data_IF_580513124137
#
_entry.id   IF_580513124137
#
_cell.length_a   1.000
_cell.length_b   1.000
_cell.length_c   1.000
_cell.angle_alpha   90.00
_cell.angle_beta   90.00
_cell.angle_gamma   90.00
#
_symmetry.space_group_name_H-M   'P 1'
#
loop_
_entity.id
_entity.type
_entity.pdbx_description
1 polymer ?
#
# COMPACT_ATOMS: atom_id res chain seq x y z
N UNK A 1 10.97 -10.78 22.58
CA UNK A 1 10.92 -11.76 21.76
C UNK A 1 10.81 -10.99 20.43
N UNK A 2 11.28 -11.45 19.30
CA UNK A 2 11.00 -11.11 18.30
C UNK A 2 9.72 -11.56 17.61
N UNK A 3 9.00 -10.51 16.97
CA UNK A 3 7.75 -10.22 15.96
C UNK A 3 8.00 -11.34 14.49
N UNK A 4 7.22 -12.20 14.65
CA UNK A 4 7.04 -13.43 13.36
C UNK A 4 6.37 -12.51 12.51
N UNK A 5 5.36 -11.84 12.81
CA UNK A 5 3.90 -11.48 11.82
C UNK A 5 4.99 -10.54 10.22
N UNK A 6 4.53 -11.01 9.49
CA UNK A 6 5.63 -10.14 8.13
C UNK A 6 5.04 -9.40 8.39
N UNK A 7 6.12 -8.07 7.93
CA UNK A 7 6.11 -6.72 7.50
C UNK A 7 5.91 -6.23 5.87
N UNK A 8 4.74 -5.77 5.58
CA UNK A 8 4.59 -5.45 4.06
C UNK A 8 4.71 -3.91 3.61
N UNK A 9 5.68 -3.40 2.84
CA UNK A 9 5.57 -1.98 3.01
C UNK A 9 5.12 -1.85 1.65
N UNK A 10 3.94 -1.02 0.81
CA UNK A 10 3.97 -0.47 -0.05
C UNK A 10 4.21 0.78 -0.17
N UNK A 11 4.88 1.31 -1.45
CA UNK A 11 5.49 2.01 -2.27
C UNK A 11 5.11 3.00 -3.53
N UNK A 12 4.46 4.00 -3.77
CA UNK A 12 4.17 4.34 -4.88
C UNK A 12 4.85 5.84 -4.50
N UNK A 13 4.84 7.11 -5.80
CA UNK A 13 5.10 8.44 -5.61
C UNK A 13 4.37 8.86 -4.53
N UNK A 14 3.44 9.25 -4.85
CA UNK A 14 2.51 10.33 -3.59
C UNK A 14 2.30 9.65 -2.26
N UNK A 15 1.89 8.23 -2.29
CA UNK A 15 1.30 7.94 -1.22
C UNK A 15 0.15 8.58 -0.58
N UNK A 16 -0.77 9.02 -1.61
CA UNK A 16 -1.73 9.47 -1.65
C UNK A 16 -3.18 8.69 -1.93
N UNK A 17 -2.47 7.64 -3.12
CA UNK A 17 -3.84 6.82 -3.60
C UNK A 17 -3.09 5.21 -3.29
N UNK A 18 -2.57 4.69 -4.81
CA UNK A 18 -2.46 3.29 -4.59
C UNK A 18 -1.36 2.71 -3.69
N UNK A 19 -0.47 3.02 -2.51
CA UNK A 19 -0.17 2.61 -1.42
C UNK A 19 -0.80 2.37 -0.51
N UNK A 20 -2.11 3.44 -0.22
CA UNK A 20 -2.98 4.32 0.85
C UNK A 20 -4.26 2.63 0.23
N UNK A 21 -4.15 2.63 -0.38
CA UNK A 21 -5.43 1.53 -0.91
C UNK A 21 -4.89 0.10 -0.63
N UNK A 22 -3.73 -0.33 -0.89
CA UNK A 22 -3.15 -1.18 -0.91
C UNK A 22 -3.24 -2.14 0.99
N UNK A 23 -2.73 -0.74 1.79
CA UNK A 23 -2.33 -1.05 2.99
C UNK A 23 -3.40 -0.87 3.68
N UNK A 24 -4.34 -0.04 3.43
CA UNK A 24 -5.81 -0.45 3.72
C UNK A 24 -6.22 -1.81 3.88
N UNK A 25 -5.93 -2.17 2.49
CA UNK A 25 -6.92 -3.73 2.09
C UNK A 25 -6.14 -4.97 2.84
N UNK A 26 -4.85 -4.36 3.07
CA UNK A 26 -3.88 -5.43 3.58
C UNK A 26 -4.16 -5.77 5.64
N UNK A 27 -4.57 -4.78 5.79
CA UNK A 27 -4.89 -4.50 6.73
C UNK A 27 -6.34 -4.95 7.14
N UNK A 28 -6.92 -4.47 6.55
CA UNK A 28 -8.57 -5.08 6.25
C UNK A 28 -8.58 -6.50 6.37
N UNK A 29 -7.93 -7.19 5.33
CA UNK A 29 -8.17 -8.76 5.65
C UNK A 29 -6.87 -9.72 6.42
N UNK A 30 -6.31 -8.82 6.64
CA UNK A 30 -4.76 -9.54 7.88
C UNK A 30 -4.70 -9.10 9.24
N UNK A 31 -5.22 -7.87 9.51
CA UNK A 31 -5.67 -7.69 10.96
C UNK A 31 -4.44 -7.88 11.13
N UNK A 32 -4.62 -8.40 12.58
CA UNK A 32 -2.90 -8.22 13.78
C UNK A 32 -1.92 -9.23 12.94
N UNK A 33 -2.26 -9.76 12.23
CA UNK A 33 -1.50 -11.03 11.76
C UNK A 33 -0.50 -10.44 10.74
N UNK A 34 -0.19 -9.10 10.02
CA UNK A 34 0.63 -8.64 9.60
C UNK A 34 1.07 -7.37 10.02
N UNK A 35 1.63 -6.81 9.75
CA UNK A 35 2.50 -5.24 9.92
C UNK A 35 2.52 -5.10 8.54
N UNK A 36 1.76 -3.84 8.82
CA UNK A 36 1.22 -3.12 6.99
C UNK A 36 2.01 -1.15 7.12
N UNK A 37 2.75 -0.84 6.19
CA UNK A 37 3.30 0.47 6.27
C UNK A 37 3.05 0.34 4.50
N UNK A 38 3.29 2.01 4.74
CA UNK A 38 2.87 2.52 3.63
C UNK A 38 3.82 3.73 2.88
N UNK A 39 4.16 4.31 2.08
CA UNK A 39 4.75 5.72 1.87
C UNK A 39 5.54 5.44 0.10
N UNK A 40 5.74 6.83 -0.27
CA UNK A 40 5.70 8.15 -0.81
C UNK A 40 7.08 8.26 -1.39
N UNK A 41 7.81 8.04 -2.92
CA UNK A 41 8.94 8.65 -2.86
C UNK A 41 8.85 10.24 -2.69
N UNK A 42 7.62 11.14 -3.45
CA UNK A 42 7.26 12.39 -3.34
C UNK A 42 6.42 12.65 -2.69
N UNK A 43 6.32 12.49 -1.15
CA UNK A 43 4.48 12.50 -0.91
C UNK A 43 4.01 14.03 -1.18
N UNK A 44 2.67 14.21 -1.09
CA UNK A 44 1.92 15.07 -1.06
C UNK A 44 2.00 15.22 0.06
N UNK A 45 0.49 16.43 0.12
CA UNK A 45 0.19 16.87 1.70
C UNK A 45 -1.13 15.99 2.31
N UNK A 46 -1.87 15.61 1.33
CA UNK A 46 -2.81 14.75 1.77
C UNK A 46 -3.39 13.37 0.85
N UNK A 47 -3.98 12.58 1.31
CA UNK A 47 -5.18 11.63 0.72
C UNK A 47 -6.03 12.05 -0.25
N UNK A 48 -5.45 11.54 -1.82
CA UNK A 48 -6.23 11.85 -2.90
C UNK A 48 -8.19 11.87 -2.53
N UNK A 49 -8.54 12.73 -2.50
CA UNK A 49 -10.37 12.60 -2.02
C UNK A 49 -10.82 11.51 -2.43
N UNK A 50 -10.74 11.16 -3.83
CA UNK A 50 -11.08 10.42 -4.98
C UNK A 50 -11.16 8.84 -4.64
N UNK A 51 -10.09 9.05 -3.85
CA UNK A 51 -9.01 7.21 -3.03
C UNK A 51 -10.11 7.10 -2.18
N UNK A 52 -10.45 8.33 -1.05
CA UNK A 52 -11.21 8.12 0.68
C UNK A 52 -12.36 8.14 0.08
N UNK A 53 -12.90 8.46 -1.33
CA UNK A 53 -15.03 8.15 -1.32
C UNK A 53 -14.64 6.98 -2.06
N UNK A 54 -13.68 6.09 -3.26
CA UNK A 54 -13.55 4.82 -3.96
C UNK A 54 -13.10 3.89 -2.64
N UNK A 55 -12.89 3.79 -1.38
CA UNK A 55 -12.73 3.09 -0.31
C UNK A 55 -14.07 2.64 0.69
N UNK A 56 -14.65 4.35 0.66
CA UNK A 56 -15.61 4.59 1.76
C UNK A 56 -16.56 3.43 1.18
N UNK A 57 -16.87 3.32 0.06
CA UNK A 57 -17.73 2.34 -1.07
C UNK A 57 -17.48 1.12 -0.49
N UNK A 58 -16.11 0.33 -0.45
CA UNK A 58 -15.98 -0.96 0.05
C UNK A 58 -16.04 -1.10 1.86
N UNK A 59 -16.86 -0.01 2.44
CA UNK A 59 -16.62 0.19 3.66
C UNK A 59 -15.39 0.03 4.37
N UNK A 60 -14.37 1.02 3.98
CA UNK A 60 -12.83 1.25 4.58
C UNK A 60 -13.30 2.75 4.66
N UNK A 61 -13.07 3.44 5.61
CA UNK A 61 -12.59 4.73 6.06
C UNK A 61 -11.73 4.83 5.74
N UNK A 62 -10.88 5.39 5.31
CA UNK A 62 -9.14 5.98 5.68
C UNK A 62 -9.08 6.76 6.11
N UNK A 63 -9.78 8.27 6.22
CA UNK A 63 -9.42 9.19 7.28
C UNK A 63 -9.84 8.96 8.47
N UNK A 64 -10.94 7.87 9.06
CA UNK A 64 -10.61 7.10 10.65
C UNK A 64 -9.93 6.73 10.91
N UNK A 65 -8.81 5.94 9.94
CA UNK A 65 -7.80 5.24 10.25
C UNK A 65 -6.43 5.87 10.26
N UNK A 66 -6.56 7.26 10.27
CA UNK A 66 -5.55 8.40 10.53
C UNK A 66 -4.59 8.11 9.13
N UNK A 67 -5.00 7.70 7.90
CA UNK A 67 -4.22 7.75 6.36
C UNK A 67 -3.57 8.93 6.29
N UNK A 68 -2.61 9.02 5.95
CA UNK A 68 -1.82 10.21 5.23
C UNK A 68 -0.31 10.13 4.75
N UNK A 69 -0.15 10.51 3.49
CA UNK A 69 1.00 10.42 2.82
C UNK A 69 2.60 10.76 3.69
N UNK A 70 3.46 9.71 3.27
CA UNK A 70 4.52 9.35 4.63
C UNK A 70 5.66 9.04 3.46
N UNK A 71 6.81 10.14 3.80
CA UNK A 71 7.90 10.25 2.76
C UNK A 71 8.61 8.18 3.10
N UNK A 72 9.40 7.98 1.98
CA UNK A 72 9.67 6.70 2.38
C UNK A 72 11.26 6.64 3.00
N UNK A 73 11.23 6.10 4.00
CA UNK A 73 12.66 5.87 4.59
C UNK A 73 13.39 4.70 4.39
N UNK A 74 14.54 4.51 4.73
CA UNK A 74 15.46 3.46 4.51
C UNK A 74 15.11 3.05 5.60
N UNK A 75 14.80 3.10 6.94
CA UNK A 75 14.62 1.96 8.42
C UNK A 75 13.27 1.34 7.80
N UNK A 76 11.99 1.87 7.17
CA UNK A 76 11.04 0.95 6.97
C UNK A 76 11.16 0.16 5.50
N UNK A 77 12.21 0.21 5.18
CA UNK A 77 12.30 -0.51 3.43
C UNK A 77 13.12 -1.51 4.51
N UNK A 78 14.37 -1.46 5.47
CA UNK A 78 15.02 -2.45 6.10
C UNK A 78 14.36 -3.11 6.84
N UNK A 79 13.22 -2.33 7.65
CA UNK A 79 12.49 -3.35 8.18
C UNK A 79 11.28 -4.20 7.83
N UNK A 80 10.99 -4.10 6.75
CA UNK A 80 10.28 -4.49 5.81
C UNK A 80 10.61 -6.25 5.24
N UNK A 81 9.69 -7.46 5.63
CA UNK A 81 10.17 -8.52 4.43
C UNK A 81 9.65 -8.48 2.99
N UNK A 82 8.99 -7.70 2.59
CA UNK A 82 8.41 -7.68 1.17
C UNK A 82 8.25 -6.11 1.18
N UNK A 83 8.59 -5.71 0.03
CA UNK A 83 8.36 -4.27 -0.11
C UNK A 83 7.90 -4.68 -2.15
N UNK A 84 6.44 -3.89 -1.92
CA UNK A 84 5.41 -3.73 -3.04
C UNK A 84 5.71 -2.46 -3.75
N UNK A 85 6.44 -2.13 -4.86
CA UNK A 85 6.45 -0.96 -5.40
C UNK A 85 5.45 -0.89 -6.54
N UNK A 86 4.55 0.37 -6.28
CA UNK A 86 3.50 0.81 -7.66
C UNK A 86 3.89 1.65 -8.27
N UNK A 87 5.07 2.16 -8.93
CA UNK A 87 5.27 3.14 -9.79
C UNK A 87 6.73 4.15 -9.32
N UNK A 88 7.18 3.58 -8.71
CA UNK A 88 8.15 4.48 -7.91
C UNK A 88 9.23 4.53 -8.27
N UNK A 89 9.52 3.36 -9.47
CA UNK A 89 10.58 3.22 -10.26
C UNK A 89 11.74 2.82 -9.37
N UNK A 90 13.25 3.89 -9.84
CA UNK A 90 14.72 3.38 -9.15
C UNK A 90 14.23 4.08 -7.53
N UNK A 91 13.36 4.90 -7.41
CA UNK A 91 13.39 5.83 -5.85
C UNK A 91 13.58 5.01 -4.69
N UNK A 92 13.19 3.58 -4.76
CA UNK A 92 13.29 2.81 -3.78
C UNK A 92 14.36 1.77 -3.92
N UNK A 93 14.80 1.98 -1.91
CA UNK A 93 16.34 1.23 -2.06
C UNK A 93 15.94 0.05 -2.65
N UNK A 94 16.94 -1.44 -2.97
CA UNK A 94 16.84 -2.54 -2.86
C UNK A 94 17.87 -3.09 -1.98
N UNK A 95 17.43 -3.65 -1.05
CA UNK A 95 18.58 -4.33 0.11
C UNK A 95 17.97 -6.30 -0.16
N UNK A 96 19.20 -6.62 -0.31
CA UNK A 96 19.12 -8.12 -0.63
C UNK A 96 18.44 -8.97 0.34
N UNK A 97 17.49 -10.03 0.33
CA UNK A 97 17.23 -10.67 1.24
C UNK A 97 15.57 -10.78 1.45
N UNK A 98 15.41 -10.17 0.91
CA UNK A 98 13.65 -9.69 1.03
C UNK A 98 12.89 -9.67 -0.40
N UNK A 99 11.82 -9.99 -0.27
CA UNK A 99 10.97 -10.18 -1.63
C UNK A 99 10.21 -8.74 -1.71
N UNK A 100 10.77 -8.46 -3.50
CA UNK A 100 10.32 -6.96 -3.63
C UNK A 100 9.54 -7.51 -5.24
N UNK A 101 8.27 -7.04 -5.23
CA UNK A 101 7.33 -6.89 -6.53
C UNK A 101 6.95 -5.42 -7.16
N UNK A 102 6.52 -5.31 -8.05
CA UNK A 102 6.20 -4.62 -9.15
C UNK A 102 5.20 -4.66 -8.85
N UNK A 103 4.18 -3.67 -8.52
CA UNK A 103 2.72 -3.86 -9.79
C UNK A 103 2.10 -2.75 -10.19
N UNK A 104 2.38 -3.20 -11.81
CA UNK A 104 2.28 -2.19 -12.36
C UNK A 104 0.60 -1.46 -12.64
N UNK A 105 0.51 -0.20 -12.27
CA UNK A 105 -1.23 0.03 -11.97
C UNK A 105 -1.28 1.51 -12.41
N UNK A 106 -2.46 1.42 -12.54
CA UNK A 106 -2.55 3.10 -13.49
C UNK A 106 -2.60 4.40 -12.01
N UNK A 107 -2.26 5.15 -12.58
CA UNK A 107 -2.33 5.94 -11.33
C UNK A 107 -3.48 6.77 -11.18
N UNK A 108 -4.05 7.01 -10.12
CA UNK A 108 -5.29 7.72 -9.95
C UNK A 108 -5.11 9.34 -9.60
N UNK A 109 -4.13 9.87 -9.74
CA UNK A 109 -3.76 11.61 -9.72
C UNK A 109 -4.57 12.21 -10.25
N UNK A 110 -5.28 13.10 -9.85
CA UNK A 110 -6.04 13.95 -10.91
C UNK A 110 -6.85 13.45 -11.68
N UNK A 111 -7.61 12.21 -11.04
CA UNK A 111 -8.67 11.23 -11.58
C UNK A 111 -9.79 11.43 -10.70
N UNK A 112 -11.23 11.23 -11.18
CA UNK A 112 -12.28 11.50 -10.61
C UNK A 112 -12.50 10.06 -9.72
N UNK A 113 -13.49 9.47 -9.21
CA UNK A 113 -13.75 8.35 -8.42
C UNK A 113 -14.13 7.23 -9.18
N UNK A 114 -14.38 7.92 -10.45
CA UNK A 114 -14.66 6.72 -11.91
C UNK A 114 -13.55 5.72 -12.06
N UNK A 115 -12.25 6.51 -11.90
CA UNK A 115 -11.19 5.98 -12.74
C UNK A 115 -10.19 5.22 -11.41
N UNK A 116 -10.89 5.34 -10.30
CA UNK A 116 -9.96 5.02 -8.89
C UNK A 116 -10.31 3.88 -8.60
N UNK A 117 -11.74 3.04 -9.32
CA UNK A 117 -12.41 2.06 -8.60
C UNK A 117 -12.22 0.84 -9.63
N UNK A 118 -11.24 0.79 -10.29
CA UNK A 118 -10.94 -0.32 -11.04
C UNK A 118 -9.96 -0.56 -10.88
N UNK A 119 -8.75 0.49 -10.29
CA UNK A 119 -7.25 0.41 -9.68
C UNK A 119 -7.97 -0.26 -8.36
N UNK A 120 -8.73 0.53 -7.46
CA UNK A 120 -9.10 -0.42 -6.13
C UNK A 120 -9.18 -1.51 -6.10
N UNK A 121 -10.09 -2.55 -7.00
CA UNK A 121 -10.74 -3.48 -7.55
C UNK A 121 -9.39 -4.28 -7.97
N UNK A 122 -8.99 -3.67 -8.53
CA UNK A 122 -7.25 -5.32 -9.33
C UNK A 122 -6.51 -4.88 -7.73
N UNK A 123 -6.30 -3.79 -6.95
CA UNK A 123 -5.42 -3.67 -5.70
C UNK A 123 -5.90 -5.18 -4.54
N UNK A 124 -7.17 -4.99 -4.56
CA UNK A 124 -7.64 -5.84 -3.91
C UNK A 124 -7.65 -7.23 -3.87
N UNK A 125 -7.63 -7.33 -5.31
CA UNK A 125 -7.37 -8.63 -5.83
C UNK A 125 -6.01 -9.50 -5.67
N UNK A 126 -4.70 -8.37 -5.95
CA UNK A 126 -3.31 -8.68 -5.38
C UNK A 126 -2.87 -8.96 -4.25
N UNK A 127 -3.78 -7.84 -3.37
CA UNK A 127 -3.77 -7.89 -1.70
C UNK A 127 -4.26 -9.38 -1.04
N UNK A 128 -5.11 -9.61 -1.81
CA UNK A 128 -5.93 -11.05 -1.25
C UNK A 128 -4.88 -12.35 -1.48
N UNK A 129 -4.05 -12.03 -3.15
CA UNK A 129 -3.72 -13.36 -3.45
C UNK A 129 -1.83 -12.84 -2.49
N UNK A 130 -1.86 -11.46 -2.02
CA UNK A 130 -0.40 -11.72 -1.56
C UNK A 130 -0.60 -11.91 -0.32
N UNK A 131 -1.90 -12.05 0.96
CA UNK A 131 -1.78 -12.73 1.65
C UNK A 131 -1.75 -13.92 2.08
N UNK A 132 -2.73 -14.58 1.20
CA UNK A 132 -2.59 -16.18 0.98
C UNK A 132 -1.17 -16.37 0.91
N UNK A 133 -0.25 -16.06 0.01
CA UNK A 133 1.40 -16.37 0.36
C UNK A 133 1.78 -16.00 1.42
N UNK A 134 1.82 -15.11 2.22
CA UNK A 134 2.31 -14.78 3.31
C UNK A 134 1.75 -15.14 4.57
N UNK A 135 0.87 -15.51 4.48
CA UNK A 135 -0.54 -16.32 5.80
C UNK A 135 -1.53 -17.78 4.95
N UNK A 136 -0.92 -18.69 4.78
CA UNK A 136 -1.45 -20.02 4.06
C UNK A 136 -1.81 -20.44 5.05
N UNK A 137 -3.28 -20.97 5.33
CA UNK A 137 -3.86 -21.65 5.91
C UNK A 137 -3.42 -22.97 6.22
#
# INVERSE_FOLDING_TARGET
MSDSRPEVLFVCVHNAGRSQMAAAYLMHYGGERVVVRSAGSAPVDDVNPAVVEAMAEVGIDLRAHGARPKKLEDAAVQASDVVITMGCGDACPFYPGKRYEDWKLDDPAGQGVEAVRPIRDEIDRRVQALLADLLPA
#
